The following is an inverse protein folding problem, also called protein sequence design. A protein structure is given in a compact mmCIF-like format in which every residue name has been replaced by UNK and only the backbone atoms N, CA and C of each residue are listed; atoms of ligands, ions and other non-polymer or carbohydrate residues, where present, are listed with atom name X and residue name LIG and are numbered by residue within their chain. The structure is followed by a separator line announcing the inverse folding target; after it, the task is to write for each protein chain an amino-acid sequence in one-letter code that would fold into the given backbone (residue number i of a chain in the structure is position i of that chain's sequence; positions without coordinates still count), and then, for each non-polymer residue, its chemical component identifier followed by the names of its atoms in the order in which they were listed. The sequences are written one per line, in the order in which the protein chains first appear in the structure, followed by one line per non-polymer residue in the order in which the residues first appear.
data_IF_330736538619
#
_entry.id   IF_330736538619
#
_cell.length_a   1.000
_cell.length_b   1.000
_cell.length_c   1.000
_cell.angle_alpha   90.00
_cell.angle_beta   90.00
_cell.angle_gamma   90.00
#
_symmetry.space_group_name_H-M   'P 1'
#
loop_
_entity.id
_entity.type
_entity.pdbx_description
1 polymer ?
#
# COMPACT_ATOMS: atom_id res chain seq x y z
N UNK A 1 -11.82 -17.55 19.09
CA UNK A 1 -12.58 -16.47 18.24
C UNK A 1 -11.69 -16.85 16.70
N UNK A 2 -12.48 -16.76 15.88
CA UNK A 2 -12.07 -16.61 14.42
C UNK A 2 -11.48 -15.69 14.53
N UNK A 3 -9.86 -15.39 13.61
CA UNK A 3 -9.45 -14.61 12.93
C UNK A 3 -10.01 -13.99 12.12
N UNK A 4 -10.17 -12.31 12.30
CA UNK A 4 -10.72 -11.41 11.12
C UNK A 4 -9.16 -11.98 9.88
N UNK A 5 -10.56 -11.53 8.94
CA UNK A 5 -9.59 -12.02 7.68
C UNK A 5 -8.94 -10.44 6.86
N UNK A 6 -7.94 -10.25 6.31
CA UNK A 6 -7.54 -9.18 6.27
C UNK A 6 -6.73 -9.35 4.36
N UNK A 7 -6.81 -8.54 3.93
CA UNK A 7 -6.54 -7.93 3.07
C UNK A 7 -5.19 -7.57 2.77
N UNK A 8 -4.02 -7.82 2.71
CA UNK A 8 -2.51 -7.25 2.83
C UNK A 8 -2.42 -6.82 1.39
N UNK A 9 -2.28 -5.88 1.10
CA UNK A 9 -1.22 -4.93 -0.59
C UNK A 9 -0.18 -4.62 -0.37
N UNK A 10 0.57 -4.99 -1.33
CA UNK A 10 2.31 -4.85 -1.03
C UNK A 10 2.97 -5.80 -0.25
N UNK A 11 2.64 -6.81 -0.17
CA UNK A 11 3.08 -8.19 0.83
C UNK A 11 4.22 -8.72 0.20
N UNK A 12 4.73 -8.05 -0.87
CA UNK A 12 5.90 -8.72 -0.83
C UNK A 12 7.67 -7.40 -0.30
N UNK A 13 7.00 -6.31 -0.01
CA UNK A 13 7.42 -4.80 0.09
C UNK A 13 7.83 -5.50 1.65
N UNK A 14 8.91 -4.24 1.70
CA UNK A 14 9.81 -4.13 2.98
C UNK A 14 9.38 -3.96 4.32
N UNK A 15 8.25 -3.55 3.77
CA UNK A 15 7.16 -3.07 5.60
C UNK A 15 6.56 -4.16 5.90
N UNK A 16 6.08 -5.08 4.81
CA UNK A 16 5.24 -6.03 4.66
C UNK A 16 5.79 -6.77 5.67
N UNK A 17 7.56 -7.49 4.95
CA UNK A 17 8.39 -8.50 5.53
C UNK A 17 8.61 -8.53 6.98
N UNK A 18 8.69 -6.86 7.59
CA UNK A 18 8.76 -6.63 8.52
C UNK A 18 7.44 -6.90 9.61
N UNK A 19 6.01 -7.38 9.14
CA UNK A 19 4.84 -7.57 10.11
C UNK A 19 4.38 -8.61 9.75
N UNK A 20 4.23 -9.25 8.89
CA UNK A 20 3.99 -10.44 8.68
C UNK A 20 4.50 -11.57 9.22
N UNK A 21 5.55 -11.75 9.86
CA UNK A 21 5.18 -12.57 10.84
C UNK A 21 4.59 -12.64 12.43
N UNK A 22 4.23 -11.60 12.72
CA UNK A 22 3.45 -10.95 13.64
C UNK A 22 2.00 -11.62 13.44
N UNK A 23 1.82 -10.36 11.80
CA UNK A 23 0.42 -10.22 11.50
C UNK A 23 -0.16 -11.90 11.38
N UNK A 24 0.39 -13.01 10.88
CA UNK A 24 0.20 -14.57 10.96
C UNK A 24 -0.37 -15.06 11.93
N UNK A 25 -0.31 -14.57 13.42
CA UNK A 25 -0.47 -15.17 14.27
C UNK A 25 -1.84 -14.46 14.49
N UNK A 26 -2.32 -13.07 14.50
CA UNK A 26 -3.73 -12.74 14.85
C UNK A 26 -4.36 -12.78 13.78
N UNK A 27 -3.90 -12.63 12.39
CA UNK A 27 -4.89 -12.29 11.31
C UNK A 27 -4.88 -13.90 10.57
N UNK A 28 -6.16 -14.09 9.91
CA UNK A 28 -5.68 -14.86 8.52
C UNK A 28 -6.03 -13.76 7.10
N UNK A 29 -4.83 -13.95 6.08
CA UNK A 29 -3.94 -13.24 5.53
C UNK A 29 -4.60 -13.30 4.68
N UNK A 30 -4.99 -12.28 3.57
CA UNK A 30 -4.89 -12.50 1.59
C UNK A 30 -4.10 -11.36 1.65
N UNK A 31 -2.85 -12.40 0.96
CA UNK A 31 -1.22 -11.62 0.31
C UNK A 31 -1.89 -11.39 -1.18
N UNK A 32 -1.59 -9.49 -1.48
CA UNK A 32 -1.64 -9.31 -2.60
C UNK A 32 -0.07 -8.46 -3.23
N UNK A 33 0.21 -8.60 -4.10
CA UNK A 33 1.10 -7.72 -4.89
C UNK A 33 1.62 -7.96 -6.17
N UNK A 34 2.15 -6.99 -6.75
CA UNK A 34 2.43 -6.99 -8.65
C UNK A 34 3.32 -8.43 -8.62
N UNK A 35 3.98 -8.53 -7.40
CA UNK A 35 5.46 -9.56 -7.45
C UNK A 35 5.31 -10.30 -6.16
N UNK A 36 5.27 -12.09 -6.25
CA UNK A 36 5.53 -12.69 -5.26
C UNK A 36 6.98 -13.02 -4.73
N UNK A 37 7.77 -11.99 -5.10
CA UNK A 37 9.23 -11.78 -4.84
C UNK A 37 9.10 -10.28 -4.11
N UNK A 38 10.22 -10.74 -2.88
CA UNK A 38 10.90 -9.71 -2.10
C UNK A 38 12.36 -8.96 -2.62
N UNK A 39 11.83 -8.02 -2.22
CA UNK A 39 13.12 -6.76 -2.25
C UNK A 39 15.17 -8.04 -2.40
N UNK A 40 14.97 -8.91 -1.68
CA UNK A 40 16.04 -9.65 -2.03
C UNK A 40 15.93 -10.75 -2.65
N UNK A 41 15.11 -11.18 -3.95
CA UNK A 41 14.31 -11.76 -4.73
C UNK A 41 13.84 -13.18 -4.58
N UNK A 42 13.64 -13.26 -2.61
CA UNK A 42 13.59 -14.63 -2.49
C UNK A 42 11.73 -14.28 -2.61
N UNK A 43 10.91 -15.84 -2.70
CA UNK A 43 9.42 -15.97 -3.21
C UNK A 43 8.64 -15.60 -1.26
N UNK A 44 7.65 -15.07 -1.65
CA UNK A 44 6.54 -14.72 -0.38
C UNK A 44 5.40 -15.92 -0.49
N UNK A 45 5.48 -16.44 0.10
CA UNK A 45 4.60 -17.58 -0.49
C UNK A 45 3.41 -17.01 0.33
N UNK A 46 2.17 -17.94 -0.60
CA UNK A 46 1.11 -17.05 -0.72
C UNK A 46 0.38 -16.03 -1.17
N UNK A 47 1.01 -15.06 -1.91
CA UNK A 47 0.94 -13.76 -2.58
C UNK A 47 0.11 -14.25 -4.03
N UNK A 48 -0.70 -13.51 -4.10
CA UNK A 48 -1.95 -13.59 -5.25
C UNK A 48 -1.22 -11.90 -6.23
N UNK A 49 -1.00 -12.47 -7.42
CA UNK A 49 -0.54 -11.34 -8.42
C UNK A 49 -1.81 -10.14 -8.71
N UNK A 50 -1.32 -9.37 -8.07
CA UNK A 50 -2.52 -8.17 -8.77
C UNK A 50 -1.73 -6.99 -8.51
N UNK A 51 -2.21 -6.34 -9.93
CA UNK A 51 -1.78 -4.76 -9.98
C UNK A 51 -2.72 -4.05 -10.07
N UNK A 52 -2.83 -3.06 -9.03
CA UNK A 52 -3.90 -2.35 -8.57
C UNK A 52 -3.85 -1.09 -9.18
N UNK A 53 -3.14 -0.53 -10.02
CA UNK A 53 -2.91 0.56 -10.82
C UNK A 53 -3.73 0.28 -11.97
N UNK A 54 -4.04 -1.14 -12.43
CA UNK A 54 -4.79 -1.19 -13.36
C UNK A 54 -6.09 -1.11 -13.28
N UNK A 55 -6.74 -0.03 -14.09
CA UNK A 55 -8.31 0.95 -13.93
C UNK A 55 -9.22 -0.35 -14.67
N UNK A 56 -9.10 -1.45 -14.53
CA UNK A 56 -9.95 -2.80 -15.08
C UNK A 56 -10.30 -3.67 -13.20
N UNK A 57 -10.77 -3.59 -12.37
CA UNK A 57 -10.82 -3.50 -10.99
C UNK A 57 -11.39 -5.35 -10.99
N UNK A 58 -11.95 -5.22 -12.07
CA UNK A 58 -12.78 -6.82 -12.21
C UNK A 58 -11.53 -7.96 -12.01
N UNK A 59 -10.44 -7.63 -12.39
CA UNK A 59 -9.42 -8.47 -12.46
C UNK A 59 -8.83 -9.04 -10.79
N UNK A 60 -9.06 -8.19 -9.68
CA UNK A 60 -8.95 -8.13 -8.35
C UNK A 60 -9.75 -8.14 -7.30
N UNK A 61 -11.12 -8.33 -7.65
CA UNK A 61 -12.16 -7.91 -7.21
C UNK A 61 -12.22 -8.50 -6.12
N UNK A 62 -12.18 -9.91 -6.77
CA UNK A 62 -12.50 -11.47 -5.63
C UNK A 62 -11.33 -11.11 -4.89
N UNK A 63 -10.34 -10.78 -3.94
CA UNK A 63 -9.59 -10.33 -3.12
C UNK A 63 -10.19 -9.66 -2.02
N UNK A 64 -11.22 -8.74 -2.02
CA UNK A 64 -11.76 -7.86 -1.47
C UNK A 64 -13.09 -8.68 -0.50
N UNK A 65 -13.32 -9.86 -1.53
CA UNK A 65 -14.57 -10.95 -1.32
C UNK A 65 -14.58 -11.63 0.07
N UNK A 66 -15.24 -11.00 1.26
CA UNK A 66 -15.31 -11.88 2.42
C UNK A 66 -14.38 -11.58 3.49
N UNK A 67 -13.57 -10.42 3.24
CA UNK A 67 -12.80 -9.67 3.94
C UNK A 67 -12.99 -8.46 4.87
N UNK A 68 -12.79 -8.40 5.92
CA UNK A 68 -12.87 -7.42 7.34
C UNK A 68 -12.43 -5.79 6.93
N UNK A 69 -10.90 -6.23 6.70
CA UNK A 69 -9.91 -4.81 6.49
C UNK A 69 -8.62 -5.14 5.60
N UNK A 70 -8.59 -3.86 4.81
CA UNK A 70 -7.67 -4.07 4.32
C UNK A 70 -6.69 -3.19 4.73
N UNK A 71 -5.52 -3.24 5.03
CA UNK A 71 -3.73 -2.97 5.05
C UNK A 71 -3.59 -2.64 3.67
N UNK A 72 -3.23 -1.40 3.36
CA UNK A 72 -2.52 -0.86 1.77
C UNK A 72 -1.03 -0.44 2.18
N UNK A 73 -0.08 -1.22 1.78
CA UNK A 73 1.30 -0.82 1.80
C UNK A 73 2.02 -1.12 0.82
N UNK A 74 1.50 -0.90 -0.51
CA UNK A 74 1.88 -1.10 -1.95
C UNK A 74 2.08 0.27 -2.19
N UNK A 75 3.09 0.73 -2.80
CA UNK A 75 3.89 1.82 -3.23
C UNK A 75 4.71 1.25 -4.29
N UNK A 76 4.59 2.06 -5.54
CA UNK A 76 5.32 2.45 -7.05
C UNK A 76 6.44 3.46 -6.65
N UNK A 77 7.55 3.08 -6.46
CA UNK A 77 8.57 4.26 -6.01
C UNK A 77 8.81 4.91 -7.59
N UNK A 78 9.54 5.74 -7.57
CA UNK A 78 9.69 6.98 -8.89
C UNK A 78 10.74 6.26 -9.19
N UNK A 79 11.88 5.64 -9.03
CA UNK A 79 13.32 5.26 -9.64
C UNK A 79 13.41 3.79 -8.96
N UNK A 80 13.89 2.82 -10.05
CA UNK A 80 14.43 1.88 -9.76
C UNK A 80 15.46 2.08 -8.25
N UNK A 81 15.66 0.64 -7.08
CA UNK A 81 16.85 1.01 -6.58
C UNK A 81 17.39 1.41 -6.59
N UNK A 82 18.50 2.30 -6.10
CA UNK A 82 19.79 2.77 -6.46
C UNK A 82 20.30 3.39 -7.38
N UNK A 83 18.65 4.20 -8.09
CA UNK A 83 19.26 4.84 -8.50
C UNK A 83 19.18 6.43 -8.23
N UNK A 84 19.59 7.19 -8.97
CA UNK A 84 20.26 8.86 -8.47
C UNK A 84 18.59 9.21 -8.86
N UNK A 85 18.06 10.32 -8.35
CA UNK A 85 16.76 11.32 -8.74
C UNK A 85 17.04 11.77 -9.98
N UNK A 86 16.99 11.40 -11.07
CA UNK A 86 17.59 11.63 -12.34
C UNK A 86 16.38 12.13 -13.37
N UNK A 87 15.49 11.49 -13.12
CA UNK A 87 14.20 12.36 -13.64
C UNK A 87 13.48 13.31 -13.52
N UNK A 88 12.97 14.26 -14.61
CA UNK A 88 12.21 15.50 -14.66
C UNK A 88 10.98 15.46 -13.40
N UNK A 89 10.74 16.67 -13.43
CA UNK A 89 9.74 16.75 -12.64
C UNK A 89 8.16 16.30 -13.06
N UNK A 90 8.12 16.18 -14.70
CA UNK A 90 7.32 15.58 -14.72
C UNK A 90 6.72 13.51 -14.61
N UNK A 91 7.93 13.24 -14.87
CA UNK A 91 8.03 11.72 -14.63
C UNK A 91 7.58 11.35 -13.22
N UNK A 92 8.40 12.15 -12.13
CA UNK A 92 7.41 12.49 -10.79
C UNK A 92 5.96 12.42 -10.76
N UNK A 93 5.40 13.17 -11.44
CA UNK A 93 4.19 13.84 -11.50
C UNK A 93 3.13 12.41 -12.17
N UNK A 94 3.97 11.91 -12.84
CA UNK A 94 2.94 10.44 -13.50
C UNK A 94 3.09 9.50 -12.31
N UNK A 95 4.28 9.02 -11.78
CA UNK A 95 4.40 7.74 -10.95
C UNK A 95 3.68 8.45 -9.45
N UNK A 96 4.09 9.38 -9.51
CA UNK A 96 2.41 10.10 -8.11
C UNK A 96 1.10 9.61 -8.27
N UNK A 97 0.75 10.05 -9.40
CA UNK A 97 -0.37 9.67 -9.85
C UNK A 97 -0.93 8.23 -10.30
N UNK A 98 0.30 7.41 -10.45
CA UNK A 98 -0.03 6.11 -10.27
C UNK A 98 -0.66 5.46 -9.19
N UNK A 99 0.46 6.17 -8.24
CA UNK A 99 -0.18 5.81 -6.50
C UNK A 99 -1.43 6.05 -6.04
N UNK A 100 -2.04 7.40 -6.55
CA UNK A 100 -3.02 7.89 -6.44
C UNK A 100 -3.94 6.76 -7.10
N UNK A 101 -3.55 6.55 -8.41
CA UNK A 101 -4.75 5.66 -9.20
C UNK A 101 -4.91 4.52 -8.06
N UNK A 102 -3.90 4.20 -7.60
CA UNK A 102 -3.90 2.62 -6.84
C UNK A 102 -4.70 2.92 -5.99
N UNK A 103 -4.45 3.77 -4.99
CA UNK A 103 -5.33 4.44 -3.67
C UNK A 103 -6.58 4.22 -3.90
N UNK A 104 -7.20 5.08 -4.93
CA UNK A 104 -8.20 5.46 -5.04
C UNK A 104 -8.88 3.72 -5.57
N UNK A 105 -8.32 3.13 -6.66
CA UNK A 105 -8.82 1.95 -6.51
C UNK A 105 -8.98 0.81 -5.46
N UNK A 106 -8.16 0.80 -4.41
CA UNK A 106 -8.26 -0.06 -3.52
C UNK A 106 -9.35 0.75 -2.45
N UNK A 107 -9.58 2.00 -2.44
CA UNK A 107 -10.76 2.33 -1.96
C UNK A 107 -12.07 2.04 -2.85
N UNK A 108 -12.08 2.28 -3.74
CA UNK A 108 -13.35 1.20 -4.55
C UNK A 108 -13.56 0.28 -4.20
N UNK A 109 -12.49 -0.83 -4.49
CA UNK A 109 -12.95 -1.64 -4.46
C UNK A 109 -13.23 -2.45 -3.12
N UNK A 110 -12.72 -1.77 -2.04
CA UNK A 110 -13.12 -2.31 -0.36
C UNK A 110 -14.51 -1.56 -0.19
N UNK A 111 -15.01 -0.27 -0.82
CA UNK A 111 -16.65 -0.05 -0.78
C UNK A 111 -17.39 -0.83 -1.35
N UNK A 112 -17.05 -1.22 -2.87
CA UNK A 112 -17.46 -2.08 -3.46
C UNK A 112 -17.53 -3.69 -2.76
N UNK A 113 -16.58 -4.20 -1.92
CA UNK A 113 -16.92 -5.40 -1.23
C UNK A 113 -17.37 -5.27 0.18
N UNK A 114 -17.83 -3.61 0.16
CA UNK A 114 -18.69 -3.86 1.44
C UNK A 114 -17.17 -3.21 2.98
N UNK A 115 -16.36 -3.29 2.73
CA UNK A 115 -15.61 -3.46 3.82
C UNK A 115 -15.61 -2.04 4.66
N UNK A 116 -15.38 -2.19 5.67
CA UNK A 116 -15.93 -0.81 6.15
C UNK A 116 -14.49 -0.40 7.18
N UNK A 117 -13.49 -1.11 6.96
CA UNK A 117 -11.76 -0.54 7.51
C UNK A 117 -10.86 -0.62 6.56
N UNK A 118 -10.54 0.39 6.78
CA UNK A 118 -8.95 0.32 5.67
C UNK A 118 -7.85 0.95 6.20
N UNK A 119 -6.33 0.80 6.45
CA UNK A 119 -6.05 1.35 6.69
C UNK A 119 -4.38 1.46 5.89
N UNK A 120 -3.91 2.58 5.39
CA UNK A 120 -3.10 2.95 4.50
C UNK A 120 -1.92 3.37 4.90
N UNK A 121 -0.35 2.97 4.30
CA UNK A 121 0.18 3.46 4.64
C UNK A 121 0.68 4.90 3.95
N UNK A 122 0.89 6.14 4.86
CA UNK A 122 1.52 7.65 4.85
C UNK A 122 2.78 7.59 5.21
N UNK A 123 3.49 9.03 4.75
CA UNK A 123 4.32 9.40 5.40
C UNK A 123 4.27 10.70 6.06
N UNK A 124 5.41 10.56 7.44
CA UNK A 124 5.74 11.66 7.63
C UNK A 124 6.06 13.13 6.89
N UNK A 125 6.35 12.70 5.34
CA UNK A 125 6.06 13.81 4.34
C UNK A 125 5.46 14.75 3.95
N UNK A 126 3.75 13.65 3.85
CA UNK A 126 2.88 14.25 3.76
C UNK A 126 2.47 15.50 4.07
N UNK A 127 3.57 16.21 5.31
CA UNK A 127 3.13 16.99 6.62
C UNK A 127 4.07 18.38 6.11
N UNK A 128 5.31 17.92 5.36
CA UNK A 128 6.47 18.44 5.22
C UNK A 128 6.25 20.23 5.21
N UNK A 129 5.33 20.57 4.45
CA UNK A 129 5.00 21.74 4.10
C UNK A 129 5.08 22.64 5.42
N UNK A 130 4.38 22.03 6.64
CA UNK A 130 4.11 22.61 7.55
C UNK A 130 5.08 22.17 8.47
N UNK A 131 6.59 21.78 8.30
CA UNK A 131 7.61 21.50 9.33
C UNK A 131 8.27 22.95 9.64
N UNK A 132 8.72 23.97 8.61
CA UNK A 132 9.18 24.76 8.76
C UNK A 132 8.22 25.73 10.34
N UNK A 133 7.08 25.65 10.01
CA UNK A 133 6.53 26.08 11.20
C UNK A 133 6.08 25.53 12.61
N UNK A 134 6.33 24.10 12.64
CA UNK A 134 6.60 23.26 13.61
C UNK A 134 7.59 23.16 14.28
N UNK A 135 9.02 23.39 13.68
CA UNK A 135 10.39 23.92 13.90
C UNK A 135 9.96 25.26 14.84
N UNK A 136 9.76 26.05 14.39
CA UNK A 136 9.73 27.53 14.68
C UNK A 136 8.76 27.62 15.79
N UNK A 137 7.88 26.81 16.36
CA UNK A 137 7.18 27.09 17.31
C UNK A 137 5.84 27.66 17.08
N UNK A 138 5.72 27.67 15.64
CA UNK A 138 4.15 28.99 15.07
C UNK A 138 3.13 27.71 14.40
N UNK A 139 2.76 26.84 15.06
CA UNK A 139 1.86 25.74 14.98
C UNK A 139 1.21 25.70 16.25
N UNK A 140 0.72 26.36 16.74
CA UNK A 140 0.23 26.26 17.88
C UNK A 140 -1.87 25.42 17.39
N UNK A 141 -1.93 25.12 16.11
CA UNK A 141 -3.00 25.12 16.15
C UNK A 141 -3.06 23.74 14.45
N UNK A 142 -3.75 23.11 15.47
CA UNK A 142 -4.23 22.16 14.21
C UNK A 142 -5.53 21.68 14.50
#
# INVERSE_FOLDING_TARGET
MAKRKVLLTGASGYIASLMLPTMRDYFDLTLADVSDKNRDGNKVEGVQIADFIDPDRSKYAHLFEGIDAVIHLAFKPHTPRGARFENEPIDRFDNEHENIQMANNIYRSAYDGGLRRIAIASSNHAADWYEPLLRSGRMDVV
#
